data_IF_744114381277
#
_entry.id   IF_744114381277
#
_cell.length_a   1.000
_cell.length_b   1.000
_cell.length_c   1.000
_cell.angle_alpha   90.00
_cell.angle_beta   90.00
_cell.angle_gamma   90.00
#
_symmetry.space_group_name_H-M   'P 1'
#
loop_
_entity.id
_entity.type
_entity.pdbx_description
1 polymer ?
#
# COMPACT_ATOMS: atom_id res chain seq x y z
N UNK A 1 -11.96 32.18 -55.75
CA UNK A 1 -12.83 33.40 -55.38
C UNK A 1 -13.53 32.92 -54.24
N UNK A 2 -13.47 33.48 -52.99
CA UNK A 2 -14.63 33.84 -51.76
C UNK A 2 -14.21 32.94 -50.78
N UNK A 3 -13.25 33.17 -49.61
CA UNK A 3 -14.37 33.21 -48.53
C UNK A 3 -15.45 32.99 -48.24
N UNK A 4 -16.16 32.13 -47.19
CA UNK A 4 -16.29 33.17 -45.75
C UNK A 4 -16.83 32.05 -44.93
N UNK A 5 -16.66 32.10 -43.70
CA UNK A 5 -16.99 31.41 -42.03
C UNK A 5 -18.15 31.72 -41.67
N UNK A 6 -18.47 30.28 -40.85
CA UNK A 6 -19.63 30.43 -39.52
C UNK A 6 -20.38 29.74 -39.05
N UNK A 7 -20.24 28.86 -38.17
CA UNK A 7 -19.45 28.98 -36.58
C UNK A 7 -20.01 27.82 -36.04
N UNK A 8 -18.84 27.53 -35.54
CA UNK A 8 -19.29 26.07 -34.31
C UNK A 8 -18.13 26.72 -33.03
N UNK A 9 -18.27 26.90 -32.18
CA UNK A 9 -17.65 27.13 -30.71
C UNK A 9 -17.63 26.27 -30.44
N UNK A 10 -16.46 25.30 -30.67
CA UNK A 10 -15.71 24.01 -30.05
C UNK A 10 -15.78 25.19 -28.39
N UNK A 11 -16.48 24.49 -27.24
CA UNK A 11 -16.36 24.47 -26.11
C UNK A 11 -14.71 24.13 -25.63
N UNK A 12 -14.17 24.74 -25.37
CA UNK A 12 -12.48 24.66 -25.16
C UNK A 12 -12.78 24.03 -23.15
N UNK A 13 -13.14 22.77 -23.19
CA UNK A 13 -13.31 22.16 -21.95
C UNK A 13 -11.86 22.76 -21.48
N UNK A 14 -11.30 23.43 -20.67
CA UNK A 14 -10.35 23.94 -20.10
C UNK A 14 -10.05 22.76 -18.82
N UNK A 15 -8.71 22.08 -19.39
CA UNK A 15 -7.57 20.81 -18.61
C UNK A 15 -7.67 21.73 -17.10
N UNK A 16 -8.88 21.04 -16.23
CA UNK A 16 -8.64 21.72 -14.61
C UNK A 16 -7.51 20.83 -14.18
N UNK A 17 -6.45 20.56 -14.37
CA UNK A 17 -5.29 19.95 -13.72
C UNK A 17 -4.58 21.01 -12.81
N UNK A 18 -4.47 20.45 -11.63
CA UNK A 18 -3.63 21.50 -10.78
C UNK A 18 -2.18 21.17 -11.61
N UNK A 19 -1.44 22.47 -11.46
CA UNK A 19 -0.05 22.60 -12.41
C UNK A 19 0.74 22.03 -11.59
N UNK A 20 1.61 20.80 -12.02
CA UNK A 20 2.28 20.23 -11.62
C UNK A 20 3.13 19.62 -12.93
N UNK A 21 3.79 20.14 -13.61
CA UNK A 21 4.72 20.11 -14.56
C UNK A 21 4.84 21.38 -15.83
N UNK A 22 5.90 22.13 -15.06
CA UNK A 22 6.96 22.72 -16.11
C UNK A 22 7.36 23.55 -15.36
N UNK A 23 9.20 24.23 -15.50
CA UNK A 23 10.11 24.85 -15.20
C UNK A 23 10.18 25.39 -13.74
N UNK A 24 11.49 25.00 -13.49
CA UNK A 24 12.42 26.35 -12.99
C UNK A 24 12.18 27.01 -11.84
N UNK A 25 13.13 26.58 -10.83
CA UNK A 25 13.20 27.21 -9.76
C UNK A 25 11.92 27.49 -8.44
N UNK A 26 12.23 26.97 -7.38
CA UNK A 26 11.48 27.21 -5.86
C UNK A 26 10.68 26.50 -5.94
N UNK A 27 10.40 25.69 -5.17
CA UNK A 27 9.40 24.46 -4.26
C UNK A 27 9.15 25.04 -3.29
N UNK A 28 7.87 25.86 -3.43
CA UNK A 28 7.18 25.92 -2.15
C UNK A 28 6.36 24.36 -2.06
N UNK A 29 6.74 24.02 -0.87
CA UNK A 29 6.29 23.17 0.03
C UNK A 29 4.79 24.01 0.26
N UNK A 30 3.85 24.10 -0.52
CA UNK A 30 2.27 23.86 0.28
C UNK A 30 2.28 22.51 1.24
N UNK A 31 1.66 23.05 2.48
CA UNK A 31 1.92 22.12 3.56
C UNK A 31 0.08 22.20 3.32
N UNK A 32 0.22 20.51 2.56
CA UNK A 32 -1.21 20.33 2.31
C UNK A 32 -1.72 19.66 3.57
N UNK A 33 -2.60 20.68 4.77
CA UNK A 33 -3.27 19.98 5.81
C UNK A 33 -4.73 19.74 5.69
N UNK A 34 -4.79 19.18 6.85
CA UNK A 34 -6.75 19.03 6.70
C UNK A 34 -7.26 19.63 6.09
N UNK A 35 -7.32 21.43 6.47
CA UNK A 35 -8.19 21.98 6.01
C UNK A 35 -8.05 21.95 4.36
N UNK A 36 -7.06 21.57 3.88
CA UNK A 36 -7.36 21.31 2.11
C UNK A 36 -7.91 19.80 1.66
N UNK A 37 -7.89 18.56 2.23
CA UNK A 37 -8.57 17.35 2.14
C UNK A 37 -9.60 17.82 2.17
N UNK A 38 -10.46 17.89 3.51
CA UNK A 38 -11.26 18.05 3.90
C UNK A 38 -12.80 18.89 2.65
N UNK A 39 -12.74 19.80 2.39
CA UNK A 39 -13.14 20.39 1.25
C UNK A 39 -13.43 19.43 0.15
N UNK A 40 -12.03 19.02 -0.65
CA UNK A 40 -11.28 18.56 -1.47
C UNK A 40 -12.41 16.94 -1.81
N UNK A 41 -12.43 16.20 -0.47
CA UNK A 41 -13.29 15.40 -0.46
C UNK A 41 -14.86 15.42 -0.74
N UNK A 42 -15.29 16.45 -0.18
CA UNK A 42 -16.54 16.93 -0.39
C UNK A 42 -16.79 17.17 -2.00
N UNK A 43 -16.14 17.93 -2.41
CA UNK A 43 -15.75 18.34 -3.78
C UNK A 43 -15.98 16.93 -4.56
N UNK A 44 -14.95 16.09 -4.31
CA UNK A 44 -14.91 15.03 -5.10
C UNK A 44 -16.53 13.86 -4.73
N UNK A 45 -16.61 13.86 -3.63
CA UNK A 45 -17.63 13.03 -3.36
C UNK A 45 -19.27 13.28 -4.76
N UNK A 46 -19.43 14.95 -3.96
CA UNK A 46 -20.55 15.76 -4.95
C UNK A 46 -20.19 15.54 -6.62
N UNK A 47 -19.17 15.22 -6.79
CA UNK A 47 -19.22 15.08 -8.52
C UNK A 47 -18.45 13.54 -8.35
N UNK A 48 -19.31 12.54 -7.86
CA UNK A 48 -19.13 11.16 -8.20
C UNK A 48 -20.01 10.96 -9.50
N UNK A 49 -20.06 10.77 -10.43
CA UNK A 49 -20.58 10.43 -11.66
C UNK A 49 -21.54 8.87 -11.60
N UNK A 50 -23.12 9.00 -12.05
CA UNK A 50 -24.45 7.68 -11.64
C UNK A 50 -23.65 6.64 -12.03
N UNK A 51 -22.54 6.57 -13.04
CA UNK A 51 -22.27 5.09 -13.81
C UNK A 51 -21.15 4.56 -12.88
N UNK A 52 -20.15 5.64 -11.99
CA UNK A 52 -19.29 5.27 -10.99
C UNK A 52 -19.76 4.79 -9.70
N UNK A 53 -21.11 5.40 -9.28
CA UNK A 53 -22.09 5.47 -8.44
C UNK A 53 -22.56 3.39 -8.45
N UNK A 54 -23.33 3.48 -9.61
CA UNK A 54 -23.81 2.26 -9.68
C UNK A 54 -22.72 1.09 -9.61
N UNK A 55 -21.02 1.08 -10.06
CA UNK A 55 -19.92 0.21 -9.76
C UNK A 55 -19.60 0.11 -8.29
N UNK A 56 -20.06 1.21 -7.22
CA UNK A 56 -19.70 0.96 -6.12
C UNK A 56 -20.67 0.21 -5.60
N UNK A 57 -22.21 0.19 -6.02
CA UNK A 57 -22.99 -0.58 -5.50
C UNK A 57 -23.26 -1.90 -5.80
N UNK A 58 -22.14 -2.31 -7.34
CA UNK A 58 -22.05 -3.97 -7.64
C UNK A 58 -20.68 -3.85 -7.05
N UNK A 59 -20.16 -3.41 -6.30
CA UNK A 59 -18.88 -3.62 -5.50
C UNK A 59 -19.77 -4.01 -3.84
N UNK A 60 -20.76 -3.92 -3.61
CA UNK A 60 -21.34 -4.22 -2.39
C UNK A 60 -21.57 -2.74 -1.37
N UNK A 61 -21.06 -1.83 -1.77
CA UNK A 61 -21.08 -0.77 -1.37
C UNK A 61 -22.89 0.16 -1.03
N UNK A 62 -23.17 0.57 -0.18
CA UNK A 62 -24.80 1.33 -0.49
C UNK A 62 -24.55 2.95 -0.14
N UNK A 63 -25.34 3.29 -0.11
CA UNK A 63 -25.58 4.74 -0.20
C UNK A 63 -24.82 5.36 0.53
N UNK A 64 -25.40 5.25 1.55
CA UNK A 64 -25.13 5.26 3.35
C UNK A 64 -23.61 5.40 3.26
N UNK A 65 -22.92 4.46 3.35
CA UNK A 65 -21.34 4.13 3.36
C UNK A 65 -20.51 5.26 2.39
N UNK A 66 -21.22 5.23 0.80
CA UNK A 66 -21.06 6.21 0.26
C UNK A 66 -20.43 7.54 0.02
N UNK A 67 -21.65 7.86 0.89
CA UNK A 67 -21.95 9.21 1.37
C UNK A 67 -20.87 9.52 2.79
N UNK A 68 -21.07 8.81 3.65
CA UNK A 68 -20.80 8.95 5.10
C UNK A 68 -18.72 9.00 5.29
N UNK A 69 -18.73 7.91 3.81
CA UNK A 69 -17.23 8.08 3.90
C UNK A 69 -16.73 8.98 2.72
N UNK A 70 -17.49 9.82 1.93
CA UNK A 70 -17.02 10.51 1.02
C UNK A 70 -15.97 10.47 -0.20
N UNK A 71 -16.84 8.89 -0.50
CA UNK A 71 -16.48 8.20 -1.90
C UNK A 71 -16.62 9.37 -2.75
N UNK A 72 -15.87 9.30 -3.74
CA UNK A 72 -16.46 10.56 -4.60
C UNK A 72 -15.17 9.74 -6.26
N UNK A 73 -15.26 11.20 -7.13
CA UNK A 73 -14.81 11.26 -8.48
C UNK A 73 -13.60 12.66 -8.49
N UNK A 74 -12.47 12.07 -8.86
CA UNK A 74 -11.66 13.02 -9.17
C UNK A 74 -11.33 13.81 -10.84
N UNK A 75 -12.57 13.23 -11.16
CA UNK A 75 -12.87 12.89 -12.92
C UNK A 75 -11.75 11.79 -13.06
N UNK A 76 -10.66 11.15 -12.91
CA UNK A 76 -10.09 9.97 -13.38
C UNK A 76 -10.25 8.98 -12.60
N UNK A 77 -10.54 8.84 -11.38
CA UNK A 77 -10.25 7.81 -9.95
C UNK A 77 -11.29 8.04 -9.62
N UNK A 78 -12.17 6.89 -9.13
CA UNK A 78 -12.66 6.76 -7.76
C UNK A 78 -11.85 7.60 -6.32
N UNK A 79 -12.21 8.36 -5.69
CA UNK A 79 -11.66 8.60 -4.69
C UNK A 79 -11.79 8.01 -3.03
N UNK A 80 -11.00 7.43 -2.20
CA UNK A 80 -11.69 7.02 -0.90
C UNK A 80 -10.66 8.30 0.23
N UNK A 81 -11.39 8.77 0.81
CA UNK A 81 -10.42 9.70 1.87
C UNK A 81 -9.90 8.86 3.24
N UNK A 82 -9.03 8.81 3.26
CA UNK A 82 -8.34 8.28 4.56
C UNK A 82 -8.54 9.42 5.83
N UNK A 83 -9.22 9.07 6.77
CA UNK A 83 -9.41 9.89 8.18
C UNK A 83 -7.93 9.17 8.79
N UNK A 84 -7.56 10.61 9.76
CA UNK A 84 -6.61 10.21 10.57
C UNK A 84 -7.23 10.06 11.99
N UNK A 85 -6.27 9.46 13.19
CA UNK A 85 -6.89 9.58 14.65
C UNK A 85 -7.97 10.80 14.82
N UNK A 86 -7.97 11.74 14.46
CA UNK A 86 -8.66 12.75 14.64
C UNK A 86 -9.52 13.18 14.03
N UNK A 87 -9.94 12.43 12.90
CA UNK A 87 -10.92 11.80 12.37
C UNK A 87 -10.62 13.52 11.27
N UNK A 88 -9.52 13.77 10.87
CA UNK A 88 -9.49 14.44 9.44
C UNK A 88 -8.73 14.04 8.19
N UNK A 89 -9.34 14.01 7.39
CA UNK A 89 -9.37 13.51 6.30
C UNK A 89 -7.45 14.24 5.65
N UNK A 90 -6.63 12.98 5.95
CA UNK A 90 -5.18 13.14 5.59
C UNK A 90 -4.61 13.48 3.83
N UNK A 91 -4.85 12.08 3.51
CA UNK A 91 -4.93 11.77 2.00
C UNK A 91 -6.22 11.20 1.44
N UNK A 92 -5.88 10.77 0.02
CA UNK A 92 -6.98 10.02 -0.64
C UNK A 92 -6.19 8.68 -1.06
N UNK A 93 -6.95 7.52 -1.33
CA UNK A 93 -6.82 6.53 -1.93
C UNK A 93 -7.33 6.39 -3.13
N UNK A 94 -7.07 6.42 -4.48
CA UNK A 94 -7.54 6.54 -5.92
C UNK A 94 -7.40 4.70 -6.25
N UNK A 95 -8.45 4.37 -6.62
CA UNK A 95 -8.67 3.39 -7.29
C UNK A 95 -9.57 3.48 -9.08
N UNK A 96 -8.73 2.56 -9.73
CA UNK A 96 -9.38 2.74 -10.87
C UNK A 96 -11.35 2.08 -10.83
N UNK A 97 -11.96 2.38 -12.49
CA UNK A 97 -13.28 1.84 -12.40
C UNK A 97 -12.52 0.87 -13.49
N UNK A 98 -13.46 -0.31 -13.57
CA UNK A 98 -13.81 -1.10 -15.18
C UNK A 98 -13.01 -0.39 -16.33
N UNK A 99 -13.86 0.69 -16.72
CA UNK A 99 -13.45 1.42 -17.89
C UNK A 99 -12.08 1.82 -18.14
N UNK A 100 -11.33 2.61 -17.05
CA UNK A 100 -9.63 2.31 -16.96
C UNK A 100 -8.97 1.33 -17.19
N UNK A 101 -8.68 1.05 -18.60
CA UNK A 101 -7.64 0.13 -18.71
C UNK A 101 -6.09 0.57 -19.34
N UNK A 102 -5.79 1.87 -19.05
CA UNK A 102 -4.83 2.36 -18.72
C UNK A 102 -3.46 1.59 -18.28
N UNK A 103 -2.69 1.09 -18.30
CA UNK A 103 -1.44 0.71 -17.45
C UNK A 103 -1.28 1.14 -16.20
N UNK A 104 -1.11 0.71 -15.21
CA UNK A 104 -0.81 1.09 -13.86
C UNK A 104 -1.27 0.68 -12.73
N UNK A 105 -1.08 0.68 -11.17
CA UNK A 105 -2.08 0.17 -10.30
C UNK A 105 -3.87 0.33 -10.07
N UNK A 106 -4.17 -0.67 -9.38
CA UNK A 106 -5.78 -0.34 -9.62
C UNK A 106 -5.89 0.47 -8.49
N UNK A 107 -4.97 -0.06 -7.22
CA UNK A 107 -5.38 1.42 -6.66
C UNK A 107 -4.15 1.97 -5.92
N UNK A 108 -4.07 3.24 -5.68
CA UNK A 108 -2.68 4.30 -5.66
C UNK A 108 -3.12 5.30 -4.48
N UNK A 109 -2.06 5.82 -3.79
CA UNK A 109 -2.59 7.22 -3.50
C UNK A 109 -2.20 8.54 -3.96
N UNK A 110 -2.68 9.30 -3.14
CA UNK A 110 -2.38 10.47 -3.66
C UNK A 110 -0.98 11.03 -2.94
N UNK A 111 -0.16 12.42 -3.85
CA UNK A 111 0.37 12.51 -3.15
C UNK A 111 0.77 12.67 -1.73
N UNK A 112 2.16 12.49 -1.16
CA UNK A 112 2.19 13.33 1.09
C UNK A 112 1.86 11.95 1.35
N UNK A 113 0.59 10.99 0.93
CA UNK A 113 0.27 9.62 1.62
C UNK A 113 1.44 9.01 2.82
N UNK A 114 0.89 8.89 3.48
CA UNK A 114 1.83 7.93 4.37
C UNK A 114 0.90 6.69 4.81
N UNK A 115 1.43 5.29 5.54
CA UNK A 115 0.71 3.99 6.24
C UNK A 115 0.09 4.76 7.35
N UNK A 116 -1.59 4.33 7.28
CA UNK A 116 -2.86 5.06 8.08
C UNK A 116 -3.35 3.79 8.22
N UNK A 117 -4.20 3.90 10.23
CA UNK A 117 -5.32 2.77 10.07
C UNK A 117 -6.50 3.57 9.88
N UNK A 118 -6.96 3.37 8.70
CA UNK A 118 -8.18 3.34 8.39
C UNK A 118 -9.67 2.73 8.90
N UNK A 119 -10.60 3.46 9.65
CA UNK A 119 -11.45 2.97 11.08
C UNK A 119 -10.80 3.33 12.46
N UNK A 120 -10.18 4.44 12.27
CA UNK A 120 -10.33 4.88 13.82
C UNK A 120 -11.50 5.46 14.49
N UNK A 121 -12.47 5.92 14.00
CA UNK A 121 -13.67 6.08 14.08
C UNK A 121 -14.54 4.80 15.27
N UNK A 122 -14.21 3.97 14.22
CA UNK A 122 -14.44 2.64 15.07
C UNK A 122 -13.61 2.37 16.08
N UNK A 123 -12.14 2.31 16.37
CA UNK A 123 -11.55 1.87 17.00
C UNK A 123 -11.95 3.22 18.45
N UNK A 124 -11.91 4.19 18.25
CA UNK A 124 -12.33 4.93 19.26
C UNK A 124 -13.39 4.98 20.36
N UNK A 125 -14.58 3.67 19.67
CA UNK A 125 -15.85 3.57 20.28
C UNK A 125 -15.82 2.46 21.02
N UNK A 126 -15.03 1.76 21.06
CA UNK A 126 -14.70 0.60 22.07
C UNK A 126 -15.00 -0.32 21.75
N UNK A 127 -15.57 -0.99 20.88
CA UNK A 127 -16.78 -2.23 20.51
C UNK A 127 -16.06 -3.19 21.11
N UNK A 128 -17.25 -4.22 21.60
CA UNK A 128 -17.12 -5.29 21.51
C UNK A 128 -16.40 -6.12 20.76
N UNK A 129 -16.36 -5.74 19.20
CA UNK A 129 -16.25 -6.68 18.41
C UNK A 129 -15.54 -5.73 17.44
N UNK A 130 -14.04 -6.46 16.50
CA UNK A 130 -13.83 -5.35 15.36
C UNK A 130 -12.97 -6.57 14.50
N UNK A 131 -13.13 -6.15 13.05
CA UNK A 131 -12.63 -6.53 12.47
C UNK A 131 -11.53 -6.21 11.69
N UNK A 132 -10.49 -6.65 11.28
CA UNK A 132 -8.97 -6.27 10.67
C UNK A 132 -9.06 -6.69 9.42
N UNK A 133 -9.27 -6.00 8.60
CA UNK A 133 -9.05 -6.94 6.58
C UNK A 133 -7.73 -6.34 6.29
N UNK A 134 -7.69 -6.59 4.91
CA UNK A 134 -6.62 -6.31 4.38
C UNK A 134 -6.66 -4.74 3.35
N UNK A 135 -7.61 -4.78 2.81
CA UNK A 135 -7.96 -3.37 1.65
C UNK A 135 -8.87 -2.43 2.15
N UNK A 136 -9.13 -1.11 1.79
CA UNK A 136 -10.24 -0.26 2.12
C UNK A 136 -11.61 -0.70 1.53
N UNK A 137 -11.60 -1.33 0.51
CA UNK A 137 -12.86 -1.92 -0.02
C UNK A 137 -13.12 -2.70 0.56
N UNK A 138 -12.41 -3.79 1.08
CA UNK A 138 -13.32 -4.82 2.27
C UNK A 138 -13.73 -4.44 3.57
N UNK A 139 -13.08 -3.48 3.99
CA UNK A 139 -13.44 -3.07 5.05
C UNK A 139 -15.22 -2.04 5.39
N UNK A 140 -15.48 -1.05 3.80
CA UNK A 140 -16.17 -0.83 3.45
C UNK A 140 -16.92 -1.46 3.17
N UNK A 141 -17.45 -2.47 2.29
CA UNK A 141 -17.99 -3.97 1.98
C UNK A 141 -18.55 -4.40 3.88
N UNK A 142 -17.76 -4.72 4.70
CA UNK A 142 -18.12 -5.18 5.97
C UNK A 142 -18.68 -3.79 6.29
N UNK A 143 -18.39 -2.85 6.51
CA UNK A 143 -18.99 -1.51 6.77
C UNK A 143 -20.77 -1.82 6.45
N UNK A 144 -21.10 -1.74 5.31
CA UNK A 144 -22.66 -2.25 4.65
C UNK A 144 -23.21 -3.16 4.95
N UNK A 145 -22.26 -4.50 5.03
CA UNK A 145 -22.56 -5.42 6.35
C UNK A 145 -22.92 -5.12 7.97
N UNK A 146 -22.79 -4.23 8.23
CA UNK A 146 -23.03 -3.97 8.94
C UNK A 146 -22.10 -4.30 10.36
N UNK A 147 -20.95 -4.88 10.34
CA UNK A 147 -19.68 -4.94 10.46
C UNK A 147 -18.58 -3.88 10.99
N UNK A 148 -18.04 -3.90 12.13
CA UNK A 148 -16.86 -2.78 12.56
C UNK A 148 -15.71 -3.64 11.62
N UNK A 149 -15.24 -2.56 10.98
CA UNK A 149 -13.93 -2.76 10.64
C UNK A 149 -12.96 -1.93 10.33
N UNK A 150 -11.81 -2.19 10.45
CA UNK A 150 -10.66 -1.64 10.05
C UNK A 150 -9.38 -2.04 9.21
N UNK A 151 -8.80 -1.40 8.56
CA UNK A 151 -7.03 -1.86 7.28
C UNK A 151 -6.23 -1.19 7.47
N UNK A 152 -5.14 -1.16 7.32
CA UNK A 152 -3.93 -0.48 6.94
C UNK A 152 -3.74 -0.16 5.24
N UNK A 153 -4.02 1.13 5.33
CA UNK A 153 -4.17 2.02 4.25
C UNK A 153 -2.54 1.24 3.19
N UNK A 154 -1.64 0.65 3.81
CA UNK A 154 -0.32 -0.02 2.82
C UNK A 154 -0.18 -1.27 2.35
N UNK A 155 -1.50 -1.90 2.88
CA UNK A 155 -1.58 -3.59 2.31
C UNK A 155 -1.38 -4.34 3.50
N UNK A 156 -1.33 -5.50 3.24
CA UNK A 156 -1.61 -6.50 4.30
C UNK A 156 0.26 -6.89 5.68
N UNK A 157 1.12 -6.33 4.25
CA UNK A 157 2.32 -6.07 5.30
C UNK A 157 2.63 -5.01 6.59
N UNK A 158 1.55 -3.77 6.15
CA UNK A 158 2.06 -2.93 6.74
C UNK A 158 1.27 -2.30 8.11
N UNK A 159 0.80 -2.94 8.71
CA UNK A 159 -0.29 -2.49 10.38
C UNK A 159 0.83 -2.31 11.19
N UNK A 160 0.88 -1.48 11.94
CA UNK A 160 2.07 -0.74 12.93
C UNK A 160 1.39 -1.77 14.37
N UNK A 161 2.88 -1.36 15.36
CA UNK A 161 2.51 -2.35 16.54
C UNK A 161 1.93 -1.27 17.20
N UNK A 162 2.35 0.33 17.26
CA UNK A 162 1.62 0.98 18.00
C UNK A 162 0.15 0.96 17.85
N UNK A 163 -0.46 0.62 16.82
CA UNK A 163 -2.00 0.30 16.55
C UNK A 163 -2.60 -0.67 17.20
N UNK A 164 -1.47 -1.85 17.80
CA UNK A 164 -1.80 -2.74 18.38
C UNK A 164 -2.34 -3.15 19.46
N UNK A 165 -1.24 -1.63 20.38
CA UNK A 165 -2.23 -1.24 21.68
C UNK A 165 -3.88 -0.86 21.78
N UNK A 166 -4.13 -0.26 20.81
CA UNK A 166 -5.47 0.17 20.57
C UNK A 166 -6.81 -1.15 20.40
N UNK A 167 -6.25 -2.14 20.89
CA UNK A 167 -7.00 -3.83 20.26
C UNK A 167 -7.07 -3.87 21.46
N UNK A 168 -6.00 -3.82 22.72
CA UNK A 168 -6.01 -5.08 23.67
C UNK A 168 -7.00 -5.02 24.49
N UNK A 169 -7.87 -4.01 24.73
CA UNK A 169 -8.96 -3.45 25.09
C UNK A 169 -10.43 -3.93 24.49
N UNK A 170 -10.09 -4.44 23.04
CA UNK A 170 -11.45 -4.68 22.17
C UNK A 170 -11.71 -6.57 22.92
N UNK A 171 -12.75 -7.17 23.24
CA UNK A 171 -13.04 -8.56 23.48
C UNK A 171 -12.69 -9.41 22.53
N UNK A 172 -13.68 -9.03 21.10
CA UNK A 172 -13.27 -9.84 19.86
C UNK A 172 -12.59 -9.16 19.08
N UNK A 173 -10.92 -9.62 18.58
CA UNK A 173 -10.71 -9.06 17.33
C UNK A 173 -10.49 -10.28 16.26
N UNK A 174 -10.36 -9.80 15.20
CA UNK A 174 -10.47 -11.34 14.40
C UNK A 174 -10.32 -10.62 13.14
N UNK A 175 -8.72 -11.24 12.66
CA UNK A 175 -8.13 -11.05 11.34
C UNK A 175 -8.92 -11.65 9.79
N UNK A 176 -8.85 -11.10 9.01
CA UNK A 176 -9.74 -11.45 8.03
C UNK A 176 -9.04 -10.98 7.10
N UNK A 177 -8.31 -11.71 5.90
CA UNK A 177 -6.99 -10.78 5.03
C UNK A 177 -7.69 -11.89 3.94
N UNK A 178 -7.09 -11.36 2.24
CA UNK A 178 -7.31 -12.02 1.19
C UNK A 178 -6.36 -13.67 1.35
N UNK A 179 -7.10 -14.35 0.32
CA UNK A 179 -7.11 -15.72 0.39
C UNK A 179 -6.07 -15.69 -0.36
N UNK A 180 -4.51 -15.36 -0.08
CA UNK A 180 -3.55 -15.44 -1.04
C UNK A 180 -2.34 -15.56 0.08
N UNK A 181 -1.26 -15.87 -0.61
CA UNK A 181 0.18 -15.71 0.45
C UNK A 181 0.19 -14.62 0.96
N UNK A 182 -0.12 -13.30 0.89
CA UNK A 182 0.48 -11.73 1.25
C UNK A 182 0.11 -11.97 2.66
N UNK A 183 -1.76 -11.73 2.33
CA UNK A 183 -2.95 -12.37 2.93
C UNK A 183 -2.39 -12.81 4.60
N UNK A 184 -2.25 -14.48 4.17
CA UNK A 184 -1.85 -15.20 4.82
C UNK A 184 -0.93 -15.04 5.75
N UNK A 185 0.32 -14.47 5.63
CA UNK A 185 1.37 -13.80 5.69
C UNK A 185 1.47 -12.63 7.07
N UNK A 186 0.41 -11.71 6.06
CA UNK A 186 0.02 -10.30 6.69
C UNK A 186 -0.90 -10.41 8.00
N UNK A 187 -1.63 -11.33 8.35
CA UNK A 187 -2.34 -11.70 9.16
C UNK A 187 -2.00 -12.78 10.36
N UNK A 188 -1.14 -13.32 10.21
CA UNK A 188 -0.08 -13.91 10.95
C UNK A 188 0.76 -13.07 12.03
N UNK A 189 1.14 -11.89 10.75
CA UNK A 189 2.06 -10.82 11.33
C UNK A 189 1.34 -9.88 12.67
N UNK A 190 -0.08 -9.54 12.11
CA UNK A 190 -0.92 -9.00 12.98
C UNK A 190 -1.29 -9.56 14.07
N UNK A 191 -1.39 -11.09 14.40
CA UNK A 191 -1.55 -11.54 15.45
C UNK A 191 -0.91 -11.68 16.23
N UNK A 192 0.10 -11.57 15.76
CA UNK A 192 1.62 -11.40 16.87
C UNK A 192 1.52 -10.68 17.75
N UNK A 193 1.36 -9.42 17.10
CA UNK A 193 1.01 -8.00 17.47
C UNK A 193 -0.39 -7.83 18.55
N UNK A 194 -1.29 -8.68 18.42
CA UNK A 194 -2.62 -8.71 19.07
C UNK A 194 -2.68 -10.54 19.77
N UNK A 195 -2.23 -10.84 20.49
CA UNK A 195 -2.08 -12.03 20.98
C UNK A 195 -3.68 -13.09 20.97
N UNK A 196 -4.45 -12.14 21.51
CA UNK A 196 -5.75 -12.34 21.48
C UNK A 196 -6.85 -12.54 20.28
N UNK A 197 -5.89 -12.31 19.18
CA UNK A 197 -6.62 -11.67 17.56
C UNK A 197 -7.25 -13.55 17.03
N UNK A 198 -8.39 -13.14 16.39
CA UNK A 198 -8.48 -14.85 15.94
C UNK A 198 -8.41 -14.40 14.34
N UNK A 199 -8.00 -15.80 13.67
CA UNK A 199 -8.03 -15.53 12.57
C UNK A 199 -9.11 -16.22 11.66
N UNK A 200 -9.91 -15.59 10.69
CA UNK A 200 -10.80 -15.77 10.06
C UNK A 200 -10.05 -16.54 8.37
N UNK A 201 -10.63 -17.70 8.07
CA UNK A 201 -11.08 -18.05 6.76
C UNK A 201 -11.87 -17.59 5.46
N UNK A 202 -11.72 -17.18 4.58
CA UNK A 202 -12.49 -17.19 3.76
C UNK A 202 -12.85 -18.50 3.04
N UNK A 203 -14.25 -19.02 2.41
CA UNK A 203 -14.58 -20.10 1.98
C UNK A 203 -13.27 -20.50 0.63
N UNK A 204 -13.44 -21.48 0.39
CA UNK A 204 -12.71 -21.91 -1.07
C UNK A 204 -13.02 -21.31 -2.12
N UNK A 205 -14.48 -21.24 -1.86
CA UNK A 205 -15.46 -20.93 -3.13
C UNK A 205 -14.60 -19.04 -3.54
N UNK A 206 -14.51 -18.38 -2.63
CA UNK A 206 -13.74 -17.19 -2.75
C UNK A 206 -12.49 -17.30 -3.97
N UNK A 207 -12.68 -18.58 -4.03
CA UNK A 207 -10.53 -18.45 -5.20
C UNK A 207 -9.36 -18.01 -4.50
N UNK A 208 -8.61 -18.25 -5.45
CA UNK A 208 -7.19 -17.50 -5.13
C UNK A 208 -7.18 -16.32 -5.24
N UNK A 209 -6.56 -15.32 -4.35
CA UNK A 209 -7.13 -14.19 -3.79
C UNK A 209 -8.26 -13.64 -3.60
N UNK A 210 -9.53 -14.28 -3.49
CA UNK A 210 -10.24 -13.97 -3.17
C UNK A 210 -10.61 -13.03 -1.83
N UNK A 211 -11.15 -11.93 -1.86
CA UNK A 211 -11.03 -11.31 -0.67
C UNK A 211 -12.81 -10.84 -0.29
N UNK A 212 -12.95 -10.44 1.39
CA UNK A 212 -14.32 -10.26 1.56
C UNK A 212 -15.18 -9.73 0.28
N UNK A 213 -14.67 -8.73 -0.21
CA UNK A 213 -15.81 -8.13 -1.47
C UNK A 213 -16.26 -9.20 -2.41
N UNK A 214 -15.36 -10.64 -2.86
CA UNK A 214 -15.75 -11.58 -3.10
C UNK A 214 -16.58 -12.12 -2.85
N UNK A 215 -16.68 -12.86 -1.05
CA UNK A 215 -17.59 -13.30 -0.70
C UNK A 215 -18.69 -12.82 -0.41
N UNK A 216 -19.36 -11.33 -0.55
CA UNK A 216 -20.45 -10.58 -0.28
C UNK A 216 -21.10 -10.91 -1.76
N UNK A 217 -20.55 -10.10 -2.40
CA UNK A 217 -20.92 -9.73 -3.55
C UNK A 217 -21.06 -11.30 -4.71
N UNK A 218 -20.09 -11.66 -5.07
CA UNK A 218 -19.71 -12.40 -5.84
C UNK A 218 -20.20 -14.13 -5.77
N UNK A 219 -20.23 -14.51 -4.74
CA UNK A 219 -21.08 -15.65 -3.58
C UNK A 219 -21.95 -15.13 -3.71
N UNK A 220 -22.61 -13.62 -2.84
CA UNK A 220 -23.43 -13.62 -2.55
C UNK A 220 -23.81 -14.14 -0.92
N UNK A 221 -22.87 -14.35 -0.76
CA UNK A 221 -23.31 -14.90 0.92
C UNK A 221 -23.54 -13.57 1.67
N UNK A 222 -24.65 -14.21 2.84
CA UNK A 222 -25.27 -12.72 3.89
C UNK A 222 -24.17 -12.52 5.27
N UNK A 223 -24.67 -11.38 5.56
CA UNK A 223 -23.84 -11.96 7.01
C UNK A 223 -23.98 -12.71 8.29
N UNK A 224 -24.73 -13.31 7.94
CA UNK A 224 -24.92 -14.53 8.82
C UNK A 224 -24.20 -15.45 8.44
N UNK A 225 -23.69 -15.65 7.27
CA UNK A 225 -22.59 -16.72 7.26
C UNK A 225 -21.32 -16.07 7.29
N UNK A 226 -21.33 -15.53 7.24
CA UNK A 226 -20.14 -14.39 7.69
C UNK A 226 -19.74 -14.66 9.15
N UNK A 227 -20.89 -14.16 9.85
CA UNK A 227 -20.76 -14.36 11.19
C UNK A 227 -20.58 -16.07 11.85
N UNK A 228 -20.86 -16.76 11.33
CA UNK A 228 -20.61 -18.72 11.23
C UNK A 228 -19.01 -18.20 11.17
N UNK A 229 -18.32 -17.51 10.24
CA UNK A 229 -17.22 -17.69 9.67
C UNK A 229 -16.25 -17.17 10.87
N UNK A 230 -16.43 -15.81 11.67
CA UNK A 230 -15.94 -15.26 13.03
C UNK A 230 -16.20 -16.30 13.93
N UNK A 231 -17.25 -17.23 13.98
CA UNK A 231 -17.83 -18.04 15.41
C UNK A 231 -16.55 -19.09 15.34
N UNK A 232 -16.24 -19.61 14.08
CA UNK A 232 -15.56 -20.55 13.36
C UNK A 232 -13.63 -20.04 13.71
N UNK A 233 -13.70 -18.87 13.90
CA UNK A 233 -12.27 -18.07 14.07
C UNK A 233 -11.45 -18.66 14.79
N UNK A 234 -10.06 -19.02 14.25
CA UNK A 234 -9.22 -19.70 14.97
C UNK A 234 -7.87 -19.00 15.54
N UNK A 235 -7.63 -19.37 17.01
CA UNK A 235 -6.07 -18.73 17.32
C UNK A 235 -5.37 -18.73 16.58
N UNK A 236 -4.62 -17.49 16.33
CA UNK A 236 -3.60 -18.15 15.21
C UNK A 236 -2.39 -18.87 15.64
N UNK A 237 -1.89 -19.84 14.88
CA UNK A 237 -1.10 -20.98 15.00
C UNK A 237 -0.04 -20.54 16.35
N UNK A 238 0.23 -21.55 17.62
CA UNK A 238 1.19 -21.05 18.37
C UNK A 238 2.62 -20.74 17.55
N UNK A 239 3.63 -19.96 17.99
CA UNK A 239 4.98 -19.61 17.00
C UNK A 239 5.28 -21.27 17.27
N UNK A 240 5.88 -21.72 16.46
CA UNK A 240 6.34 -22.66 16.34
C UNK A 240 7.82 -22.44 17.82
N UNK A 241 7.83 -22.87 18.41
CA UNK A 241 8.77 -23.04 19.50
C UNK A 241 10.38 -22.39 18.96
N UNK A 242 11.23 -21.96 18.85
CA UNK A 242 12.00 -21.48 18.33
C UNK A 242 12.92 -22.53 18.14
N UNK A 243 12.74 -23.24 16.67
CA UNK A 243 12.96 -24.76 16.36
C UNK A 243 14.23 -24.77 17.15
N UNK A 244 14.38 -25.73 18.25
CA UNK A 244 15.13 -26.13 19.29
C UNK A 244 15.88 -25.80 18.31
N UNK A 245 17.32 -24.87 18.15
CA UNK A 245 17.93 -24.10 17.20
C UNK A 245 19.42 -24.90 18.18
N UNK A 246 19.73 -25.78 17.49
CA UNK A 246 20.51 -26.94 17.78
C UNK A 246 21.79 -25.65 18.43
N UNK A 247 21.67 -25.65 20.21
CA UNK A 247 22.16 -24.96 20.69
C UNK A 247 23.33 -25.08 20.02
N UNK A 248 24.79 -23.82 19.61
CA UNK A 248 25.59 -24.00 18.67
C UNK A 248 26.38 -24.31 19.90
N UNK A 249 26.94 -25.79 20.24
CA UNK A 249 27.69 -26.31 21.72
C UNK A 249 28.51 -25.67 21.64
N UNK A 250 28.61 -24.36 22.33
CA UNK A 250 29.97 -23.41 23.00
C UNK A 250 30.42 -22.75 21.39
N UNK A 251 29.65 -21.66 21.25
CA UNK A 251 30.99 -20.49 20.29
C UNK A 251 29.96 -19.08 21.05
N UNK A 252 30.46 -18.19 22.31
CA UNK A 252 30.52 -17.15 22.29
C UNK A 252 31.03 -16.32 20.58
N UNK A 253 29.73 -15.95 20.13
CA UNK A 253 30.34 -14.83 19.45
C UNK A 253 29.25 -13.47 19.23
N UNK A 254 29.64 -13.17 19.69
CA UNK A 254 29.23 -11.00 19.77
C UNK A 254 28.37 -11.14 18.81
N UNK A 255 27.32 -10.11 19.61
CA UNK A 255 25.99 -9.05 18.67
C UNK A 255 27.06 -7.94 18.29
N UNK A 256 27.19 -8.27 16.94
CA UNK A 256 27.62 -7.43 16.24
C UNK A 256 26.21 -6.30 15.68
N UNK A 257 26.44 -5.05 16.05
CA UNK A 257 25.72 -3.97 16.33
C UNK A 257 25.39 -3.59 14.83
N UNK A 258 24.04 -3.35 14.63
CA UNK A 258 23.10 -2.82 13.31
C UNK A 258 24.13 -2.14 12.27
N UNK A 259 25.02 -0.86 12.57
CA UNK A 259 26.13 -0.28 11.71
C UNK A 259 27.13 -1.26 11.33
N UNK A 260 27.53 -2.00 12.52
CA UNK A 260 28.86 -3.06 11.68
C UNK A 260 28.16 -3.83 10.62
N UNK A 261 27.20 -4.44 10.79
CA UNK A 261 26.13 -5.53 9.70
C UNK A 261 26.16 -4.64 8.64
N UNK A 262 25.23 -3.23 8.88
CA UNK A 262 25.32 -2.58 6.89
C UNK A 262 26.45 -2.43 6.61
N UNK A 263 27.72 -1.69 7.66
CA UNK A 263 28.87 -1.78 6.73
C UNK A 263 30.20 -3.01 5.86
N UNK A 264 29.27 -3.81 6.82
CA UNK A 264 29.87 -5.45 6.43
C UNK A 264 28.99 -5.60 4.89
N UNK A 265 28.18 -5.66 5.08
CA UNK A 265 27.04 -5.74 3.63
C UNK A 265 27.47 -4.89 2.41
N UNK A 266 28.05 -3.57 3.19
CA UNK A 266 28.15 -2.32 1.79
C UNK A 266 29.76 -2.51 1.46
N UNK A 267 30.48 -3.36 2.32
CA UNK A 267 31.77 -3.83 2.04
C UNK A 267 31.73 -5.37 1.01
N UNK A 268 30.91 -5.97 1.13
CA UNK A 268 30.92 -7.61 0.75
C UNK A 268 29.94 -7.11 -0.95
N UNK A 269 28.88 -6.44 -1.11
CA UNK A 269 28.15 -6.52 -1.92
C UNK A 269 28.44 -5.39 -2.75
N UNK A 270 29.67 -5.28 -3.19
CA UNK A 270 29.82 -4.21 -4.59
C UNK A 270 28.51 -3.39 -5.07
N UNK A 271 28.41 -1.84 -4.94
CA UNK A 271 26.80 -1.80 -5.67
C UNK A 271 26.72 -1.72 -7.59
N UNK A 272 28.05 -2.53 -7.88
CA UNK A 272 28.05 -2.13 -9.57
C UNK A 272 28.00 -3.93 -9.75
N UNK A 273 27.89 -4.92 -9.22
CA UNK A 273 28.14 -5.69 -9.10
C UNK A 273 26.32 -6.50 -8.61
N UNK A 274 25.86 -5.73 -7.59
CA UNK A 274 24.42 -6.07 -7.63
C UNK A 274 23.89 -5.07 -8.29
N UNK A 275 23.98 -4.21 -8.65
CA UNK A 275 22.86 -3.91 -10.07
C UNK A 275 23.21 -4.47 -11.31
N UNK A 276 24.41 -4.92 -11.71
CA UNK A 276 24.30 -5.54 -13.06
C UNK A 276 23.92 -6.81 -13.29
N UNK A 277 23.20 -7.56 -11.79
CA UNK A 277 22.87 -8.57 -11.74
C UNK A 277 20.92 -8.47 -12.35
N UNK A 278 20.54 -7.03 -12.32
CA UNK A 278 19.44 -6.81 -12.84
C UNK A 278 19.41 -5.86 -13.70
N UNK A 279 20.31 -5.19 -14.54
CA UNK A 279 20.55 -4.48 -15.57
C UNK A 279 22.07 -4.65 -16.78
N UNK A 280 22.17 -4.13 -17.75
CA UNK A 280 23.27 -4.53 -18.64
C UNK A 280 23.98 -3.04 -18.02
N UNK A 281 25.25 -2.81 -17.29
CA UNK A 281 26.19 -1.84 -16.90
C UNK A 281 26.91 -2.04 -18.34
N UNK A 282 27.44 -0.67 -18.62
CA UNK A 282 28.46 -0.69 -19.65
C UNK A 282 29.71 0.70 -19.19
N UNK A 283 30.61 0.70 -19.44
CA UNK A 283 31.99 1.11 -19.14
C UNK A 283 32.09 3.11 -19.66
N UNK A 284 31.86 3.59 -18.30
CA UNK A 284 31.79 5.50 -18.29
C UNK A 284 33.09 5.61 -17.44
N UNK A 285 34.68 5.32 -18.19
CA UNK A 285 35.42 5.84 -17.49
C UNK A 285 35.80 5.08 -15.81
N UNK A 286 35.42 5.87 -14.85
CA UNK A 286 36.03 4.91 -13.43
C UNK A 286 33.97 4.90 -12.99
N UNK A 287 33.38 5.03 -13.83
CA UNK A 287 31.88 4.69 -13.36
C UNK A 287 30.91 3.77 -14.27
N UNK A 288 30.23 3.39 -14.20
CA UNK A 288 29.15 2.23 -14.86
C UNK A 288 28.13 3.08 -15.12
N UNK A 289 27.41 3.10 -16.33
CA UNK A 289 25.81 3.82 -16.63
C UNK A 289 25.17 2.35 -17.05
N UNK A 290 23.92 2.58 -17.36
CA UNK A 290 22.28 1.51 -17.89
C UNK A 290 21.67 1.71 -17.76
N UNK A 291 20.64 1.41 -18.63
CA UNK A 291 19.04 1.70 -18.36
C UNK A 291 18.58 2.03 -16.70
N UNK A 292 17.99 2.87 -16.52
CA UNK A 292 17.07 2.86 -15.02
C UNK A 292 16.23 1.57 -15.23
N UNK A 293 16.25 0.82 -14.05
CA UNK A 293 14.77 0.14 -13.87
C UNK A 293 13.66 0.88 -13.08
N UNK A 294 13.94 1.67 -12.83
CA UNK A 294 12.87 2.24 -11.78
C UNK A 294 11.68 2.90 -12.42
N UNK A 295 12.33 3.15 -14.00
CA UNK A 295 11.15 4.71 -14.73
C UNK A 295 11.21 3.87 -16.48
N UNK A 296 10.89 3.85 -17.20
CA UNK A 296 10.53 3.81 -18.45
C UNK A 296 11.86 4.55 -19.23
N UNK A 297 13.01 3.83 -19.14
CA UNK A 297 14.72 4.54 -19.36
C UNK A 297 14.61 3.99 -20.92
N UNK A 298 15.39 5.16 -21.90
CA UNK A 298 15.48 4.73 -23.40
C UNK A 298 16.70 5.26 -23.90
N UNK A 299 17.76 5.72 -22.66
CA UNK A 299 18.75 6.20 -22.63
C UNK A 299 19.19 6.08 -21.45
N UNK A 300 20.63 5.59 -21.36
CA UNK A 300 21.34 5.38 -19.65
C UNK A 300 21.24 6.52 -18.95
N UNK A 301 20.40 6.60 -18.17
CA UNK A 301 20.22 7.41 -17.25
C UNK A 301 20.69 6.98 -15.84
N UNK A 302 20.77 5.72 -15.37
CA UNK A 302 21.05 5.42 -14.19
C UNK A 302 22.52 5.36 -14.09
N UNK A 303 23.66 6.21 -13.47
CA UNK A 303 24.93 6.23 -13.23
C UNK A 303 25.35 5.32 -11.77
N UNK A 304 26.01 4.21 -11.59
CA UNK A 304 26.86 3.74 -10.84
C UNK A 304 27.99 4.13 -10.34
N UNK A 305 28.30 4.56 -9.50
CA UNK A 305 29.71 4.51 -8.49
C UNK A 305 30.28 3.99 -7.48
N UNK A 306 31.35 2.51 -8.30
CA UNK A 306 32.05 1.58 -7.71
C UNK A 306 32.72 2.25 -6.13
N UNK A 307 33.45 3.54 -6.82
CA UNK A 307 34.61 4.30 -5.51
C UNK A 307 33.14 4.56 -4.12
N UNK A 308 32.63 4.63 -4.81
CA UNK A 308 31.79 5.29 -3.41
C UNK A 308 30.55 4.45 -2.51
N UNK A 309 30.35 3.14 -3.73
CA UNK A 309 29.26 1.99 -3.06
C UNK A 309 28.08 2.70 -3.53
N UNK A 310 27.37 3.47 -4.34
CA UNK A 310 26.46 4.60 -4.72
C UNK A 310 25.81 4.56 -6.13
N UNK A 311 24.58 4.72 -6.49
CA UNK A 311 24.28 4.86 -7.61
C UNK A 311 23.15 6.15 -7.77
N UNK A 312 23.09 6.78 -8.88
CA UNK A 312 22.27 7.97 -9.21
C UNK A 312 21.67 7.31 -10.66
N UNK A 313 20.19 7.90 -10.74
CA UNK A 313 20.00 7.89 -11.74
C UNK A 313 19.41 9.51 -11.89
N UNK A 314 19.80 10.35 -13.53
CA UNK A 314 19.54 10.99 -13.55
C UNK A 314 18.30 11.74 -14.39
N UNK A 315 17.56 10.58 -14.42
CA UNK A 315 15.85 10.91 -15.18
C UNK A 315 15.23 10.50 -14.46
N UNK A 316 14.97 10.11 -13.10
CA UNK A 316 13.84 9.74 -12.14
C UNK A 316 14.01 10.14 -10.85
N UNK A 317 15.81 10.42 -10.44
CA UNK A 317 16.19 11.10 -9.46
C UNK A 317 16.27 9.60 -8.36
N UNK A 318 15.77 9.23 -8.75
CA UNK A 318 16.98 7.82 -7.55
C UNK A 318 18.05 7.77 -6.92
N UNK A 319 18.44 7.59 -6.07
CA UNK A 319 19.65 7.42 -5.67
C UNK A 319 19.99 6.59 -4.00
N UNK A 320 21.28 6.16 -4.08
CA UNK A 320 21.50 5.75 -2.94
C UNK A 320 22.31 4.61 -2.84
N UNK A 321 22.82 3.88 -1.82
CA UNK A 321 23.74 2.75 -1.83
C UNK A 321 23.43 1.57 -2.34
N UNK A 322 23.63 0.21 -2.40
CA UNK A 322 23.14 -1.05 -2.65
C UNK A 322 22.47 -1.80 -1.82
N UNK A 323 22.14 -1.28 -0.79
CA UNK A 323 20.94 -2.04 0.37
C UNK A 323 19.94 -0.96 -0.53
N UNK A 324 19.74 0.46 0.10
CA UNK A 324 18.80 1.37 -1.08
C UNK A 324 18.25 0.56 -2.55
N UNK A 325 19.29 0.52 -3.43
CA UNK A 325 18.95 -0.28 -4.99
C UNK A 325 17.76 -1.08 -4.74
N UNK A 326 18.39 -2.53 -3.85
CA UNK A 326 17.85 -3.89 -3.38
C UNK A 326 16.00 -3.38 -2.94
N UNK A 327 16.61 -2.71 -1.69
CA UNK A 327 14.59 -2.07 -1.21
C UNK A 327 14.02 -0.99 -2.17
N UNK A 328 14.15 -0.66 -3.55
CA UNK A 328 13.77 -0.19 -4.44
C UNK A 328 13.09 -1.65 -5.26
N UNK A 329 14.14 -1.95 -6.08
CA UNK A 329 13.99 -2.59 -6.66
C UNK A 329 13.29 -3.95 -6.59
N UNK A 330 13.21 -4.48 -5.02
CA UNK A 330 12.78 -6.40 -4.77
C UNK A 330 11.70 -5.84 -3.84
N UNK A 331 11.22 -3.98 -3.54
CA UNK A 331 10.23 -2.99 -2.92
C UNK A 331 10.37 -4.13 -1.59
N UNK A 332 11.15 -3.56 -0.60
CA UNK A 332 11.20 -4.24 0.59
C UNK A 332 11.61 -3.41 1.46
N UNK A 333 11.64 -4.14 2.64
CA UNK A 333 12.05 -3.28 3.84
C UNK A 333 13.39 -3.26 4.42
N UNK A 334 14.31 -2.04 4.95
CA UNK A 334 15.74 -1.94 4.84
C UNK A 334 16.03 -2.79 5.58
N UNK A 335 15.47 -3.72 6.76
CA UNK A 335 16.03 -5.00 7.18
C UNK A 335 15.87 -6.19 6.53
N UNK A 336 14.81 -6.37 5.35
CA UNK A 336 14.65 -7.75 4.45
C UNK A 336 16.10 -7.15 3.60
N UNK A 337 15.87 -5.79 3.20
CA UNK A 337 17.29 -6.04 2.06
C UNK A 337 18.51 -6.03 2.99
N UNK A 338 18.89 -5.96 4.38
CA UNK A 338 20.15 -6.29 4.72
C UNK A 338 20.05 -7.77 5.31
N UNK A 339 19.06 -8.27 5.46
CA UNK A 339 19.24 -9.75 5.49
C UNK A 339 19.07 -10.62 3.95
N UNK A 340 19.06 -10.40 3.26
CA UNK A 340 18.90 -10.45 1.33
C UNK A 340 20.77 -10.76 1.10
N UNK A 341 21.12 -9.45 1.29
CA UNK A 341 22.71 -9.01 0.65
C UNK A 341 23.38 -9.46 1.94
N UNK A 342 23.09 -9.86 3.40
CA UNK A 342 23.95 -10.41 3.93
C UNK A 342 23.98 -12.20 4.57
N UNK A 343 23.25 -12.86 3.35
CA UNK A 343 23.43 -14.00 3.35
C UNK A 343 24.68 -14.68 2.46
N UNK A 344 25.58 -15.42 3.14
CA UNK A 344 26.18 -16.01 2.37
C UNK A 344 25.87 -16.65 0.88
N UNK A 345 25.52 -17.08 -0.37
CA UNK A 345 25.61 -17.19 -1.37
C UNK A 345 26.42 -18.99 -1.23
N UNK A 346 25.63 -19.67 -1.64
CA UNK A 346 26.13 -21.33 -1.37
C UNK A 346 26.88 -21.61 -2.31
#
# INVERSE_FOLDING_TARGET
MRTLIKGGKVCRQRQLYPPFYLRGERYFKLKMNASYFQPLAEKYNKALPDEVREYLHERGLDDDVIERHLLGWNGHRITIPIFNREGEVVFFKLAKTPQDTLPGPKIMASPGAHVELYGWEVIKKQPSEVIICEGEFDRLVLETNGFQAVTSTGGAGSFRADWAEEFKAIPRVCICFDRDDAGRRGALRVARMIPHAKLVELPEEVGEGGDVTDFFVRLGRRREAFEQLLDEATPAPPQPEPANVIKPSRLRSSITPLGERVERVKRAMPVEKVVGEYIRLRGAGKNLTGLCPFHEDHTPSLAVYPANGTFHCYGCGKHGDVIKFVQEIERMSFIQALDVLDRPYL
#
